data_IF_372962409389
#
_entry.id   IF_372962409389
#
_cell.length_a   1.000
_cell.length_b   1.000
_cell.length_c   1.000
_cell.angle_alpha   90.00
_cell.angle_beta   90.00
_cell.angle_gamma   90.00
#
_symmetry.space_group_name_H-M   'P 1'
#
loop_
_entity.id
_entity.type
_entity.pdbx_description
1 polymer ?
#
# COMPACT_ATOMS: atom_id res chain seq x y z
N UNK A 1 -8.01 20.49 8.17
CA UNK A 1 -7.91 20.46 9.59
C UNK A 1 -9.43 20.07 9.98
N UNK A 2 -10.17 19.26 10.85
CA UNK A 2 -11.43 18.83 11.36
C UNK A 2 -11.95 19.91 12.02
N UNK A 3 -11.40 20.17 13.47
CA UNK A 3 -11.52 21.35 14.71
C UNK A 3 -12.09 22.57 13.90
N UNK A 4 -11.70 23.01 12.53
CA UNK A 4 -11.83 24.47 12.14
C UNK A 4 -13.62 24.30 11.77
N UNK A 5 -13.83 23.30 11.33
CA UNK A 5 -15.10 22.93 10.66
C UNK A 5 -16.02 22.54 11.41
N UNK A 6 -15.84 21.72 12.38
CA UNK A 6 -16.92 21.59 13.68
C UNK A 6 -16.93 23.16 14.08
N UNK A 7 -16.10 23.61 14.46
CA UNK A 7 -15.99 25.27 14.93
C UNK A 7 -17.53 25.89 14.49
N UNK A 8 -17.15 25.96 12.83
CA UNK A 8 -18.02 26.21 11.85
C UNK A 8 -19.55 25.93 11.75
N UNK A 9 -19.60 24.76 11.89
CA UNK A 9 -20.75 24.04 12.39
C UNK A 9 -21.94 24.54 13.57
N UNK A 10 -20.66 24.92 14.59
CA UNK A 10 -21.88 25.16 15.81
C UNK A 10 -21.12 26.33 16.22
N UNK A 11 -21.45 27.35 15.02
CA UNK A 11 -21.72 29.06 15.01
C UNK A 11 -20.31 29.33 15.85
N UNK A 12 -19.05 28.92 16.08
CA UNK A 12 -17.90 29.26 16.73
C UNK A 12 -17.54 29.85 16.10
N UNK A 13 -17.40 31.53 16.34
CA UNK A 13 -16.34 32.34 15.57
C UNK A 13 -14.91 31.76 15.64
N UNK A 14 -14.40 31.65 14.60
CA UNK A 14 -12.60 30.98 14.44
C UNK A 14 -11.73 32.34 14.44
N UNK A 15 -10.81 32.06 15.22
CA UNK A 15 -9.51 32.96 15.41
C UNK A 15 -8.71 31.74 15.18
N UNK A 16 -7.40 31.94 14.26
CA UNK A 16 -6.79 30.77 14.01
C UNK A 16 -5.33 31.47 13.38
N UNK A 17 -4.53 30.21 13.98
CA UNK A 17 -2.93 31.17 13.47
C UNK A 17 -2.68 30.52 11.81
N UNK A 18 -2.00 31.53 11.24
CA UNK A 18 -1.63 31.17 9.61
C UNK A 18 -0.76 30.66 9.48
N UNK A 19 -0.80 28.88 9.82
CA UNK A 19 -0.06 27.64 9.41
C UNK A 19 -0.52 26.66 9.07
N UNK A 20 0.23 25.95 8.25
CA UNK A 20 -0.61 24.80 6.85
C UNK A 20 -1.45 24.87 6.53
N UNK A 21 -3.04 23.98 6.38
CA UNK A 21 -3.67 24.19 5.64
C UNK A 21 -4.64 25.35 6.41
N UNK A 22 -4.69 25.51 7.40
CA UNK A 22 -5.51 26.83 7.99
C UNK A 22 -5.96 27.51 7.50
N UNK A 23 -5.26 28.39 6.43
CA UNK A 23 -6.02 29.84 5.69
C UNK A 23 -6.79 29.19 4.86
N UNK A 24 -6.40 27.71 3.83
CA UNK A 24 -7.41 27.38 3.23
C UNK A 24 -8.39 26.45 3.56
N UNK A 25 -8.46 26.21 4.63
CA UNK A 25 -9.47 25.36 5.15
C UNK A 25 -10.20 26.29 5.55
N UNK A 26 -10.03 27.89 6.11
CA UNK A 26 -11.00 28.44 6.07
C UNK A 26 -11.22 29.37 4.75
N UNK A 27 -10.52 29.62 4.22
CA UNK A 27 -10.87 30.30 2.76
C UNK A 27 -11.91 31.81 3.30
N UNK A 28 -11.14 32.04 3.86
CA UNK A 28 -11.57 33.56 4.26
C UNK A 28 -12.67 33.52 5.21
N UNK A 29 -12.69 32.56 5.76
CA UNK A 29 -13.95 32.86 6.73
C UNK A 29 -14.09 33.10 7.88
N UNK A 30 -12.94 33.30 8.51
CA UNK A 30 -12.61 33.15 10.13
C UNK A 30 -11.35 33.92 10.04
N UNK A 31 -10.81 34.80 11.39
CA UNK A 31 -9.67 35.41 11.51
C UNK A 31 -8.33 34.97 11.29
N UNK A 32 -7.61 35.13 10.64
CA UNK A 32 -6.57 34.81 10.49
C UNK A 32 -5.25 35.42 10.76
N UNK A 33 -4.72 35.08 12.19
CA UNK A 33 -3.24 35.77 12.48
C UNK A 33 -1.66 35.24 12.14
N UNK A 34 -0.92 35.96 12.03
CA UNK A 34 0.43 36.05 11.41
C UNK A 34 1.20 35.80 12.58
N UNK A 35 1.03 36.66 13.98
CA UNK A 35 1.42 36.83 15.10
C UNK A 35 0.66 35.92 16.31
N UNK A 36 1.85 35.39 17.16
CA UNK A 36 1.30 34.69 18.43
C UNK A 36 1.22 35.46 19.79
N UNK A 37 1.68 36.78 19.36
CA UNK A 37 1.68 37.37 20.59
C UNK A 37 0.39 37.73 21.45
N UNK A 38 0.48 37.28 22.69
CA UNK A 38 -0.70 37.02 23.62
C UNK A 38 -0.86 38.44 23.50
N UNK A 39 -0.47 39.52 23.59
CA UNK A 39 -1.08 41.49 23.75
C UNK A 39 -1.87 41.28 22.95
N UNK A 40 -1.40 41.19 21.31
CA UNK A 40 -2.08 41.19 20.29
C UNK A 40 -3.09 40.46 20.16
N UNK A 41 -2.87 39.22 20.55
CA UNK A 41 -4.14 38.25 20.46
C UNK A 41 -5.04 38.62 21.39
N UNK A 42 -4.73 38.92 22.73
CA UNK A 42 -5.97 38.85 23.43
C UNK A 42 -6.84 40.22 22.79
N UNK A 43 -6.52 41.35 22.70
CA UNK A 43 -7.13 42.49 21.36
C UNK A 43 -8.21 41.93 20.60
N UNK A 44 -7.84 40.71 19.74
CA UNK A 44 -8.36 40.45 18.83
C UNK A 44 -9.84 39.57 19.01
N UNK A 45 -9.28 38.69 20.22
CA UNK A 45 -10.12 37.55 20.94
C UNK A 45 -11.62 38.98 21.56
N UNK A 46 -10.80 39.93 22.22
CA UNK A 46 -11.92 40.76 22.65
C UNK A 46 -12.67 41.20 21.81
N UNK A 47 -12.32 42.06 20.52
CA UNK A 47 -12.80 42.50 19.59
C UNK A 47 -13.97 41.41 19.16
N UNK A 48 -13.74 40.14 18.53
CA UNK A 48 -14.59 38.77 18.27
C UNK A 48 -15.52 39.23 19.45
N UNK A 49 -15.14 38.84 20.66
CA UNK A 49 -16.53 38.62 21.52
C UNK A 49 -17.17 40.00 21.57
N UNK A 50 -16.57 41.32 21.94
CA UNK A 50 -17.40 42.47 21.95
C UNK A 50 -18.33 42.90 21.09
N UNK A 51 -17.80 42.67 19.60
CA UNK A 51 -18.45 43.40 18.01
C UNK A 51 -19.60 42.56 18.06
N UNK A 52 -20.79 42.60 18.17
CA UNK A 52 -21.70 41.52 17.88
C UNK A 52 -21.80 42.00 16.39
N UNK A 53 -21.72 42.54 15.71
CA UNK A 53 -21.59 42.86 14.44
C UNK A 53 -20.62 42.36 13.44
N UNK A 54 -19.58 42.21 13.66
CA UNK A 54 -18.45 41.47 13.29
C UNK A 54 -18.71 40.22 13.20
N UNK A 55 -19.11 39.69 14.61
CA UNK A 55 -19.09 38.14 14.71
C UNK A 55 -20.14 37.61 14.23
N UNK A 56 -21.39 38.39 13.76
CA UNK A 56 -22.61 37.59 12.78
C UNK A 56 -21.67 37.72 11.10
N UNK A 57 -20.81 38.69 11.22
CA UNK A 57 -20.48 38.50 9.61
C UNK A 57 -19.55 37.22 9.85
N UNK A 58 -18.82 36.94 10.27
CA UNK A 58 -17.84 35.78 10.79
C UNK A 58 -18.34 35.01 10.05
N UNK A 59 -19.67 34.26 11.36
CA UNK A 59 -20.18 33.61 11.61
C UNK A 59 -20.75 33.17 10.15
N UNK A 60 -21.56 33.80 9.69
CA UNK A 60 -22.21 33.77 8.03
C UNK A 60 -21.42 34.06 7.34
N UNK A 61 -19.93 34.03 7.23
CA UNK A 61 -18.99 34.05 6.26
C UNK A 61 -18.76 32.33 6.34
N UNK A 62 -18.62 31.61 7.90
CA UNK A 62 -18.63 30.48 7.93
C UNK A 62 -19.14 29.47 7.53
N UNK A 63 -20.56 30.01 7.69
CA UNK A 63 -21.50 29.20 7.25
C UNK A 63 -22.13 29.53 5.93
N UNK A 64 -21.27 29.98 5.00
CA UNK A 64 -21.35 29.96 3.93
C UNK A 64 -19.98 28.84 3.10
N UNK A 65 -19.15 29.20 4.15
CA UNK A 65 -17.97 27.93 3.66
C UNK A 65 -18.16 26.81 3.94
N UNK A 66 -19.13 26.22 4.76
CA UNK A 66 -19.13 24.83 4.94
C UNK A 66 -20.40 24.14 4.30
N UNK A 67 -20.72 25.06 2.91
CA UNK A 67 -21.34 24.57 1.68
C UNK A 67 -20.16 24.15 0.61
N UNK A 68 -19.22 24.51 1.25
CA UNK A 68 -17.74 23.47 0.30
C UNK A 68 -17.40 22.14 0.59
N UNK A 69 -17.68 21.45 1.81
CA UNK A 69 -17.47 21.02 2.47
C UNK A 69 -19.00 19.84 2.79
N UNK A 70 -19.80 20.45 1.99
CA UNK A 70 -21.47 19.05 1.92
C UNK A 70 -20.67 17.73 1.58
N UNK A 71 -21.59 16.98 1.86
CA UNK A 71 -20.83 15.42 1.87
C UNK A 71 -20.83 15.69 0.10
N UNK A 72 -22.28 15.77 0.03
CA UNK A 72 -22.49 15.20 -1.80
C UNK A 72 -21.67 16.05 -3.05
N UNK A 73 -21.48 17.29 -2.29
CA UNK A 73 -19.81 18.01 -3.20
C UNK A 73 -18.77 17.09 -2.81
N UNK A 74 -18.40 16.97 -2.23
CA UNK A 74 -17.07 15.71 -1.41
C UNK A 74 -17.52 14.72 -2.02
N UNK A 75 -18.76 13.89 -2.14
CA UNK A 75 -18.42 12.47 -2.84
C UNK A 75 -18.26 12.80 -4.31
N UNK A 76 -18.99 13.77 -4.78
CA UNK A 76 -19.47 14.05 -6.29
C UNK A 76 -17.95 14.44 -6.71
N UNK A 77 -17.13 15.29 -6.32
CA UNK A 77 -15.83 15.39 -6.21
C UNK A 77 -14.70 14.09 -6.21
N UNK A 78 -14.87 13.18 -5.56
CA UNK A 78 -14.16 12.08 -5.17
C UNK A 78 -14.24 10.97 -5.99
N UNK A 79 -15.61 10.81 -6.52
CA UNK A 79 -16.13 10.17 -7.52
C UNK A 79 -15.20 10.45 -8.96
N UNK A 80 -15.24 11.16 -9.35
CA UNK A 80 -14.90 11.95 -10.38
C UNK A 80 -13.63 12.00 -10.03
N UNK A 81 -12.69 11.77 -9.29
CA UNK A 81 -11.17 11.51 -9.75
C UNK A 81 -11.08 10.33 -9.36
N UNK A 82 -11.76 9.55 -8.93
CA UNK A 82 -11.29 7.97 -9.13
C UNK A 82 -11.94 7.59 -10.34
N UNK A 83 -13.06 7.82 -10.58
CA UNK A 83 -13.22 7.46 -12.11
C UNK A 83 -12.18 8.25 -13.20
N UNK A 84 -11.80 9.64 -12.89
CA UNK A 84 -10.69 10.10 -14.07
C UNK A 84 -9.49 9.11 -13.44
N UNK A 85 -8.70 8.74 -12.48
CA UNK A 85 -7.88 8.22 -12.09
C UNK A 85 -8.16 6.57 -12.71
N UNK A 86 -8.82 5.84 -12.08
CA UNK A 86 -9.75 4.26 -13.21
C UNK A 86 -9.07 4.42 -14.57
N UNK A 87 -10.09 5.52 -15.42
CA UNK A 87 -9.17 5.84 -16.64
C UNK A 87 -8.30 5.87 -17.63
N UNK A 88 -7.66 6.35 -16.79
CA UNK A 88 -6.12 6.60 -16.90
C UNK A 88 -5.73 5.23 -16.47
N UNK A 89 -5.46 4.85 -15.43
CA UNK A 89 -5.17 3.52 -14.87
C UNK A 89 -6.09 2.38 -14.45
N UNK A 90 -6.44 1.79 -15.51
CA UNK A 90 -7.63 0.84 -15.92
C UNK A 90 -7.26 0.05 -14.81
N UNK A 91 -8.57 -0.29 -13.95
CA UNK A 91 -8.00 -1.75 -12.90
C UNK A 91 -7.80 -3.36 -13.36
N UNK A 92 -6.51 -3.72 -12.85
CA UNK A 92 -5.90 -5.06 -13.66
C UNK A 92 -7.18 -6.30 -13.59
N UNK A 93 -7.54 -6.63 -14.83
CA UNK A 93 -7.88 -7.42 -15.41
C UNK A 93 -7.15 -8.97 -14.37
N UNK A 94 -8.33 -9.80 -14.26
CA UNK A 94 -7.28 -10.85 -13.72
C UNK A 94 -6.33 -12.05 -14.85
N UNK A 95 -6.96 -11.75 -16.05
CA UNK A 95 -5.47 -12.48 -17.54
C UNK A 95 -4.72 -12.01 -17.68
N UNK A 96 -4.83 -10.03 -16.77
CA UNK A 96 -3.20 -9.12 -17.51
C UNK A 96 -2.56 -9.50 -15.90
N UNK A 97 -2.51 -9.95 -15.03
CA UNK A 97 -2.11 -10.15 -14.00
C UNK A 97 -0.32 -10.47 -14.00
N UNK A 98 -0.33 -11.52 -14.50
CA UNK A 98 1.07 -11.90 -14.83
C UNK A 98 2.22 -11.09 -15.91
N UNK A 99 1.39 -10.39 -16.85
CA UNK A 99 2.20 -9.44 -17.56
C UNK A 99 2.44 -8.30 -16.67
N UNK A 100 2.09 -7.72 -15.83
CA UNK A 100 2.06 -6.98 -14.89
C UNK A 100 2.81 -6.86 -14.17
N UNK A 101 3.11 -8.10 -13.23
CA UNK A 101 4.07 -8.66 -12.59
C UNK A 101 5.27 -8.30 -13.43
N UNK A 102 5.19 -8.77 -14.27
CA UNK A 102 6.57 -9.09 -15.59
C UNK A 102 7.47 -7.35 -15.05
N UNK A 103 6.14 -6.44 -15.59
CA UNK A 103 6.56 -5.10 -15.95
C UNK A 103 6.67 -4.43 -14.58
N UNK A 104 6.38 -4.76 -13.57
CA UNK A 104 6.61 -4.41 -12.14
C UNK A 104 7.81 -4.76 -11.94
N UNK A 105 8.52 -6.00 -12.17
CA UNK A 105 9.54 -6.58 -11.71
C UNK A 105 10.92 -5.69 -12.35
N UNK A 106 10.52 -5.67 -13.85
CA UNK A 106 11.36 -5.35 -14.49
C UNK A 106 11.63 -3.68 -14.42
N UNK A 107 10.59 -2.82 -13.78
CA UNK A 107 11.01 -1.74 -13.41
C UNK A 107 11.65 -1.42 -12.60
N UNK A 108 11.03 -2.05 -11.33
CA UNK A 108 11.60 -2.46 -10.07
C UNK A 108 13.79 -2.62 -9.83
N UNK A 109 13.88 -3.85 -10.99
CA UNK A 109 15.29 -4.57 -11.01
C UNK A 109 16.17 -3.16 -11.63
N UNK A 110 15.21 -2.24 -12.75
CA UNK A 110 15.72 -1.50 -13.24
C UNK A 110 15.93 0.00 -11.82
N UNK A 111 15.25 -0.02 -11.17
CA UNK A 111 15.22 1.45 -10.73
C UNK A 111 16.03 0.28 -9.14
N UNK A 112 16.28 -0.35 -8.83
CA UNK A 112 17.56 -0.93 -8.70
C UNK A 112 18.73 -0.99 -8.70
N UNK A 113 18.81 -1.50 -10.08
CA UNK A 113 20.43 -1.01 -10.99
C UNK A 113 20.78 0.39 -11.22
N UNK A 114 19.90 1.30 -11.23
CA UNK A 114 20.59 2.66 -10.99
C UNK A 114 20.85 2.90 -9.64
N UNK A 115 20.26 2.55 -8.75
CA UNK A 115 20.66 2.48 -7.26
C UNK A 115 22.08 1.61 -6.82
N UNK A 116 22.70 1.15 -7.70
CA UNK A 116 23.64 -0.41 -7.72
C UNK A 116 23.09 -1.80 -6.65
N UNK A 117 22.00 -1.63 -6.36
CA UNK A 117 21.06 -2.88 -6.18
C UNK A 117 20.82 -4.16 -7.07
N UNK A 118 20.76 -4.81 -6.38
CA UNK A 118 19.62 -6.06 -7.41
C UNK A 118 18.65 -6.83 -6.65
N UNK A 119 17.87 -7.36 -7.24
CA UNK A 119 16.49 -8.03 -6.83
C UNK A 119 16.94 -9.27 -6.13
N UNK A 120 16.05 -9.51 -5.04
CA UNK A 120 16.44 -10.77 -3.84
C UNK A 120 15.84 -12.16 -4.24
N UNK A 121 15.48 -11.94 -5.53
CA UNK A 121 14.71 -13.23 -6.05
C UNK A 121 14.05 -12.92 -7.42
N UNK A 122 13.79 -13.95 -7.79
CA UNK A 122 13.77 -14.01 -9.79
C UNK A 122 12.25 -13.86 -9.95
N UNK A 123 12.30 -13.29 -11.06
CA UNK A 123 10.83 -12.92 -11.60
C UNK A 123 9.92 -13.97 -11.98
N UNK A 124 10.53 -15.35 -11.79
CA UNK A 124 10.09 -16.33 -11.41
C UNK A 124 9.07 -16.66 -10.66
N UNK A 125 9.90 -16.77 -9.32
CA UNK A 125 9.68 -16.36 -8.01
C UNK A 125 8.18 -15.86 -7.86
N UNK A 126 8.27 -14.52 -8.30
CA UNK A 126 7.60 -13.69 -7.76
C UNK A 126 6.08 -13.89 -8.40
N UNK A 127 5.88 -14.55 -9.77
CA UNK A 127 5.19 -14.69 -10.78
C UNK A 127 4.22 -16.50 -10.11
N UNK A 128 5.14 -16.82 -9.63
CA UNK A 128 4.17 -18.31 -9.24
C UNK A 128 3.81 -17.64 -7.34
N UNK A 129 4.38 -17.06 -6.75
CA UNK A 129 3.80 -16.53 -5.64
C UNK A 129 2.30 -15.66 -5.62
N UNK A 130 2.25 -14.44 -6.97
CA UNK A 130 1.50 -13.69 -7.36
C UNK A 130 0.10 -14.41 -7.56
N UNK A 131 0.48 -16.04 -8.26
CA UNK A 131 -1.06 -17.08 -8.52
C UNK A 131 -1.15 -18.00 -7.74
N UNK A 132 -1.22 -17.56 -6.45
CA UNK A 132 -1.36 -18.53 -5.06
C UNK A 132 -2.96 -17.81 -4.92
N UNK A 133 -3.37 -18.91 -4.41
CA UNK A 133 -5.13 -18.81 -3.66
C UNK A 133 -4.23 -19.22 -2.15
N UNK A 134 -5.24 -18.33 -1.50
CA UNK A 134 -4.28 -18.35 0.11
C UNK A 134 -4.54 -19.59 0.94
N UNK A 135 -5.67 -20.61 0.93
CA UNK A 135 -5.76 -21.84 1.52
C UNK A 135 -5.16 -22.98 1.46
N UNK A 136 -4.67 -23.23 -0.15
CA UNK A 136 -4.18 -24.34 -0.51
C UNK A 136 -3.10 -23.75 -1.43
N UNK A 137 -1.77 -24.46 -1.57
CA UNK A 137 -0.85 -24.59 -2.27
C UNK A 137 -0.38 -25.74 -3.19
N UNK A 138 -0.92 -25.65 -4.72
CA UNK A 138 -0.90 -26.39 -5.33
C UNK A 138 0.26 -26.06 -6.22
N UNK A 139 1.43 -27.08 -6.16
CA UNK A 139 2.57 -27.03 -6.58
C UNK A 139 3.02 -27.63 -7.95
N UNK A 140 1.71 -28.80 -8.87
CA UNK A 140 1.66 -29.36 -9.70
C UNK A 140 2.23 -28.00 -11.01
N UNK A 141 2.19 -26.97 -11.43
CA UNK A 141 2.89 -26.21 -12.46
C UNK A 141 3.84 -25.64 -11.86
N UNK A 142 4.25 -25.43 -10.37
CA UNK A 142 5.79 -25.77 -9.96
C UNK A 142 6.60 -26.81 -10.33
N UNK A 143 6.54 -27.84 -10.14
CA UNK A 143 7.17 -29.14 -10.42
C UNK A 143 7.24 -29.22 -12.14
N UNK A 144 6.44 -28.93 -12.54
CA UNK A 144 6.21 -29.30 -13.89
C UNK A 144 6.90 -28.18 -14.78
N UNK A 145 7.35 -26.73 -13.90
CA UNK A 145 7.83 -25.38 -14.76
C UNK A 145 9.54 -25.92 -15.01
N UNK A 146 9.45 -26.24 -16.42
CA UNK A 146 11.18 -25.96 -16.83
C UNK A 146 11.96 -24.99 -16.33
N UNK A 147 11.70 -24.30 -15.51
CA UNK A 147 12.51 -23.38 -14.55
C UNK A 147 13.97 -24.12 -14.19
N UNK A 148 15.27 -23.19 -13.62
CA UNK A 148 16.45 -23.35 -13.18
C UNK A 148 15.88 -24.29 -11.98
N UNK A 149 17.50 -25.01 -11.65
CA UNK A 149 17.33 -25.54 -9.63
C UNK A 149 16.64 -23.93 -8.88
N UNK A 150 17.69 -22.97 -9.18
CA UNK A 150 17.63 -21.82 -8.66
C UNK A 150 16.33 -21.15 -8.81
N UNK A 151 15.75 -20.79 -9.33
CA UNK A 151 14.16 -20.42 -9.61
C UNK A 151 13.00 -21.29 -8.84
N UNK A 152 13.46 -22.56 -8.73
CA UNK A 152 12.39 -23.37 -8.19
C UNK A 152 12.93 -23.10 -6.80
N UNK A 153 13.98 -23.33 -6.19
CA UNK A 153 14.73 -23.56 -4.82
C UNK A 153 13.85 -22.12 -4.24
N UNK A 154 13.94 -20.51 -4.73
CA UNK A 154 13.57 -19.42 -4.31
C UNK A 154 12.14 -19.98 -4.39
N UNK A 155 10.88 -20.18 -5.53
CA UNK A 155 9.92 -19.81 -5.65
C UNK A 155 9.12 -20.87 -4.59
N UNK A 156 9.59 -21.81 -4.26
CA UNK A 156 9.59 -23.39 -3.27
C UNK A 156 9.54 -22.72 -2.12
N UNK A 157 10.72 -22.07 -1.47
CA UNK A 157 11.07 -21.26 -0.57
C UNK A 157 10.01 -19.76 0.20
N UNK A 158 9.45 -19.21 -0.75
CA UNK A 158 9.24 -18.27 -0.85
C UNK A 158 7.46 -19.05 -0.32
N UNK A 159 6.98 -20.25 -1.09
CA UNK A 159 5.79 -20.64 -1.50
C UNK A 159 5.45 -21.13 -0.09
N UNK A 160 6.56 -22.25 0.66
CA UNK A 160 6.08 -22.73 1.95
C UNK A 160 6.59 -22.12 3.28
N UNK A 161 7.50 -21.76 3.18
CA UNK A 161 8.39 -20.79 4.42
C UNK A 161 7.58 -19.16 4.36
N UNK A 162 7.90 -18.39 2.91
CA UNK A 162 7.57 -17.06 3.34
C UNK A 162 8.49 -16.22 3.25
N UNK A 163 9.85 -17.15 3.49
CA UNK A 163 11.19 -16.36 3.36
C UNK A 163 11.88 -16.41 2.29
N UNK A 164 13.33 -16.35 1.30
CA UNK A 164 14.21 -17.00 0.42
C UNK A 164 14.98 -17.86 1.82
N UNK A 165 15.98 -18.59 0.78
CA UNK A 165 17.02 -19.60 1.66
C UNK A 165 17.59 -18.97 1.51
N UNK A 166 18.79 -19.52 3.16
CA UNK A 166 20.23 -18.61 3.05
C UNK A 166 21.01 -19.27 1.89
N UNK A 167 21.86 -18.59 2.06
CA UNK A 167 23.33 -19.11 0.72
C UNK A 167 23.56 -20.49 1.23
N UNK A 168 23.59 -20.92 2.46
CA UNK A 168 23.66 -22.67 2.75
C UNK A 168 22.63 -23.59 2.15
N UNK A 169 21.62 -22.91 2.12
CA UNK A 169 20.04 -23.40 1.66
C UNK A 169 20.54 -23.75 0.25
N UNK A 170 20.52 -22.65 -0.41
CA UNK A 170 20.97 -22.60 -1.75
C UNK A 170 21.66 -23.39 -2.39
N UNK A 171 23.20 -23.49 -1.49
CA UNK A 171 24.37 -24.12 -2.17
C UNK A 171 24.21 -25.57 -1.88
N UNK A 172 23.68 -26.45 -1.03
CA UNK A 172 22.69 -27.55 -0.70
C UNK A 172 22.10 -27.97 -1.26
N UNK A 173 20.69 -27.00 -2.42
CA UNK A 173 19.71 -27.66 -2.83
C UNK A 173 20.36 -27.63 -4.29
N UNK A 174 21.03 -26.87 -4.49
CA UNK A 174 21.56 -26.40 -6.32
C UNK A 174 22.56 -28.15 -6.12
N UNK A 175 23.20 -28.13 -5.24
CA UNK A 175 24.39 -29.78 -5.47
C UNK A 175 23.73 -30.90 -5.77
N UNK A 176 22.26 -30.85 -4.72
CA UNK A 176 21.46 -32.19 -4.82
C UNK A 176 20.74 -32.35 -5.96
N UNK A 177 20.69 -30.98 -6.65
CA UNK A 177 20.13 -31.44 -8.09
C UNK A 177 21.31 -31.88 -9.20
N UNK A 178 22.39 -31.19 -8.83
CA UNK A 178 23.41 -31.56 -9.81
C UNK A 178 23.64 -33.03 -9.89
N UNK A 179 23.74 -33.58 -8.30
CA UNK A 179 24.41 -34.75 -8.31
C UNK A 179 23.11 -36.16 -8.46
N UNK A 180 22.07 -35.88 -7.98
CA UNK A 180 21.25 -36.80 -8.18
C UNK A 180 20.04 -36.52 -9.74
N UNK A 181 19.91 -35.75 -10.05
CA UNK A 181 19.25 -34.63 -11.05
C UNK A 181 17.75 -35.00 -10.60
N UNK A 182 17.07 -34.12 -11.66
CA UNK A 182 15.55 -33.25 -11.10
C UNK A 182 14.52 -34.02 -10.60
N UNK A 183 14.57 -35.15 -10.97
CA UNK A 183 13.41 -35.39 -10.11
C UNK A 183 13.83 -36.21 -8.59
N UNK A 184 14.85 -36.97 -8.41
CA UNK A 184 15.23 -36.61 -7.10
C UNK A 184 15.35 -35.82 -6.36
N UNK A 185 15.53 -34.28 -6.97
CA UNK A 185 15.73 -33.23 -6.03
C UNK A 185 14.74 -32.68 -5.93
N UNK A 186 13.55 -33.15 -6.70
CA UNK A 186 11.95 -32.23 -6.32
C UNK A 186 11.44 -32.94 -5.48
N UNK A 187 11.41 -34.53 -5.36
CA UNK A 187 11.09 -35.32 -4.56
C UNK A 187 11.50 -35.42 -3.02
N UNK A 188 13.04 -35.33 -2.84
CA UNK A 188 13.77 -34.37 -1.60
C UNK A 188 12.96 -33.35 -1.09
N UNK A 189 12.96 -32.10 -2.17
CA UNK A 189 12.79 -30.51 -1.75
C UNK A 189 10.93 -31.08 -1.23
N UNK A 190 9.99 -31.50 -1.76
CA UNK A 190 8.61 -32.04 -1.23
C UNK A 190 8.65 -32.65 0.32
N UNK A 191 9.34 -33.55 0.43
CA UNK A 191 9.65 -34.51 1.39
C UNK A 191 9.35 -33.46 2.50
N UNK A 192 11.27 -32.63 2.63
CA UNK A 192 11.57 -31.68 3.38
C UNK A 192 10.42 -30.59 3.59
N UNK A 193 9.28 -30.21 2.73
CA UNK A 193 8.65 -29.29 3.14
C UNK A 193 7.26 -30.26 3.56
N UNK A 194 7.02 -30.92 3.28
CA UNK A 194 5.81 -32.13 4.22
C UNK A 194 6.51 -32.10 5.55
N UNK A 195 7.51 -32.39 5.76
CA UNK A 195 8.16 -32.75 7.32
C UNK A 195 8.42 -31.22 7.95
N UNK A 196 8.54 -30.33 7.14
CA UNK A 196 8.31 -28.91 8.06
C UNK A 196 7.93 -28.32 8.96
N UNK A 197 7.87 -28.22 10.31
CA UNK A 197 7.35 -27.45 11.40
C UNK A 197 6.83 -26.43 11.14
N UNK A 198 7.56 -25.79 10.42
CA UNK A 198 7.63 -24.03 9.85
C UNK A 198 6.44 -24.59 8.80
N UNK A 199 6.28 -24.77 8.11
CA UNK A 199 4.99 -24.79 7.14
C UNK A 199 4.04 -25.64 7.59
N UNK A 200 4.11 -26.27 8.40
CA UNK A 200 2.65 -27.27 9.10
C UNK A 200 2.22 -26.22 10.12
N UNK A 201 2.81 -25.17 10.86
CA UNK A 201 2.55 -24.44 11.86
C UNK A 201 1.99 -22.97 11.13
N UNK A 202 2.39 -23.11 10.00
CA UNK A 202 1.86 -21.80 9.19
C UNK A 202 1.00 -22.24 8.40
N UNK A 203 -0.08 -23.42 8.58
CA UNK A 203 -1.25 -23.74 7.85
C UNK A 203 -1.47 -24.22 6.17
N UNK A 204 -0.77 -23.58 5.89
CA UNK A 204 0.00 -24.08 4.24
C UNK A 204 -0.20 -25.52 3.87
N UNK A 205 -1.86 -25.82 3.40
CA UNK A 205 -1.71 -27.32 2.64
C UNK A 205 -1.15 -27.13 1.39
N UNK A 206 -0.64 -28.61 1.33
CA UNK A 206 0.08 -28.51 -0.17
C UNK A 206 -0.34 -29.84 -0.89
N UNK A 207 -0.86 -29.18 -2.44
CA UNK A 207 -1.12 -30.05 -2.65
C UNK A 207 -0.38 -30.62 -4.71
N UNK A 208 -0.41 -31.49 -5.07
CA UNK A 208 0.52 -32.08 -6.26
C UNK A 208 -0.13 -33.07 -7.07
N UNK A 209 -0.36 -33.12 -8.06
CA UNK A 209 -0.78 -34.10 -9.17
C UNK A 209 0.70 -34.76 -9.27
N UNK A 210 0.90 -35.51 -9.28
CA UNK A 210 2.11 -36.64 -9.61
C UNK A 210 2.38 -36.84 -11.24
N UNK A 211 0.74 -36.38 -12.05
CA UNK A 211 0.50 -36.87 -13.65
C UNK A 211 0.42 -35.40 -13.96
#
# INVERSE_FOLDING_TARGET
CVPLVEAMTFDVPVIAYNACAVPETLGGSGVVVDDKDPVFLSRVINEVVKNEDMRKVIIAAQRKRLEDFQYEKIKETFQKFLRDFMAKYPPLNNDDSKKNYDKLYDLTEKNLEDAGKTMQFSKFALRTMASRQAESVDVTELINSGCSAHEFIEAFFLTFFGTLPSETDFEYWENDEKTRGREAFLRTMLEYARSAETRISGGARMLYSPY
#
